data_IF_004027182239
#
_entry.id   IF_004027182239
#
_cell.length_a   1.000
_cell.length_b   1.000
_cell.length_c   1.000
_cell.angle_alpha   90.00
_cell.angle_beta   90.00
_cell.angle_gamma   90.00
#
_symmetry.space_group_name_H-M   'P 1'
#
loop_
_entity.id
_entity.type
_entity.pdbx_description
1 polymer ?
#
# COMPACT_ATOMS: atom_id res chain seq x y z
N UNK A 1 -11.12 15.59 -2.80
CA UNK A 1 -9.71 15.95 -3.29
C UNK A 1 -10.44 16.36 -5.00
N UNK A 2 -9.20 17.54 -5.22
CA UNK A 2 -9.57 17.94 -6.44
C UNK A 2 -9.80 16.73 -7.80
N UNK A 3 -10.07 16.46 -8.46
CA UNK A 3 -9.85 15.34 -9.57
C UNK A 3 -8.09 15.65 -10.47
N UNK A 4 -7.55 14.13 -10.73
CA UNK A 4 -6.88 14.61 -11.36
C UNK A 4 -7.30 15.42 -12.66
N UNK A 5 -6.21 16.20 -13.67
CA UNK A 5 -6.30 16.34 -14.85
C UNK A 5 -6.35 15.17 -15.75
N UNK A 6 -7.22 16.05 -16.34
CA UNK A 6 -7.25 14.45 -17.97
C UNK A 6 -6.09 14.10 -18.38
N UNK A 7 -5.27 15.16 -18.77
CA UNK A 7 -3.73 14.28 -19.37
C UNK A 7 -3.52 12.88 -18.72
N UNK A 8 -3.09 12.95 -17.24
CA UNK A 8 -2.61 12.55 -16.56
C UNK A 8 -3.33 11.24 -16.01
N UNK A 9 -4.76 11.17 -16.48
CA UNK A 9 -6.43 9.90 -15.97
C UNK A 9 -5.81 9.38 -17.63
N UNK A 10 -5.96 10.05 -18.44
CA UNK A 10 -6.28 9.37 -20.10
C UNK A 10 -4.87 9.19 -20.78
N UNK A 11 -4.16 9.64 -20.98
CA UNK A 11 -2.38 9.51 -21.68
C UNK A 11 -1.34 8.77 -20.59
N UNK A 12 -1.51 9.22 -19.67
CA UNK A 12 0.12 9.07 -18.49
C UNK A 12 -0.24 7.06 -18.02
N UNK A 13 -0.78 6.63 -18.17
CA UNK A 13 -1.00 5.09 -17.56
C UNK A 13 -0.22 4.17 -18.73
N UNK A 14 -1.27 4.73 -19.91
CA UNK A 14 -0.91 3.98 -21.37
C UNK A 14 0.72 4.08 -21.55
N UNK A 15 1.27 5.29 -21.70
CA UNK A 15 2.82 5.78 -22.05
C UNK A 15 3.65 5.47 -20.76
N UNK A 16 3.40 5.28 -19.39
CA UNK A 16 3.94 4.23 -19.15
C UNK A 16 4.23 2.99 -18.99
N UNK A 17 3.06 2.55 -19.13
CA UNK A 17 3.33 1.14 -20.06
C UNK A 17 3.47 0.14 -21.25
N UNK A 18 3.43 1.62 -21.99
CA UNK A 18 4.43 1.92 -23.62
C UNK A 18 5.92 1.37 -23.32
N UNK A 19 6.29 2.61 -22.50
CA UNK A 19 7.66 2.78 -22.39
C UNK A 19 7.88 1.79 -21.81
N UNK A 20 7.87 1.27 -20.43
CA UNK A 20 8.41 -0.21 -19.92
C UNK A 20 8.26 -1.38 -21.02
N UNK A 21 7.35 -1.64 -21.87
CA UNK A 21 7.09 -2.69 -22.74
C UNK A 21 8.88 -2.12 -24.07
N UNK A 22 8.83 -1.11 -24.27
CA UNK A 22 9.91 -0.65 -25.38
C UNK A 22 10.68 -0.43 -24.36
N UNK A 23 11.41 -0.54 -23.22
CA UNK A 23 12.44 -0.39 -22.59
C UNK A 23 13.06 -1.99 -22.40
N UNK A 24 12.09 -2.77 -22.36
CA UNK A 24 12.00 -4.04 -22.02
C UNK A 24 12.45 -4.91 -23.23
N UNK A 25 12.09 -4.10 -24.54
CA UNK A 25 12.38 -5.14 -26.02
C UNK A 25 13.73 -4.66 -26.30
N UNK A 26 14.13 -3.75 -25.71
CA UNK A 26 15.74 -2.85 -25.69
C UNK A 26 16.48 -3.69 -25.52
N UNK A 27 16.14 -3.85 -24.01
CA UNK A 27 16.85 -5.15 -23.07
C UNK A 27 17.40 -6.50 -23.77
N UNK A 28 16.05 -6.76 -23.98
CA UNK A 28 15.77 -8.19 -24.88
C UNK A 28 16.24 -8.37 -26.18
N UNK A 29 16.64 -7.36 -26.76
CA UNK A 29 16.99 -7.31 -28.04
C UNK A 29 18.70 -8.09 -28.23
N UNK A 30 19.22 -8.58 -29.12
CA UNK A 30 20.74 -9.21 -29.56
C UNK A 30 21.18 -8.51 -30.12
N UNK A 31 21.20 -7.55 -30.52
CA UNK A 31 22.00 -5.95 -30.98
C UNK A 31 22.69 -5.21 -29.71
N UNK A 32 23.80 -5.63 -29.64
CA UNK A 32 24.29 -4.71 -28.68
C UNK A 32 24.95 -3.25 -29.42
N UNK A 33 24.70 -1.97 -29.03
CA UNK A 33 25.31 -1.01 -29.51
C UNK A 33 24.74 -0.13 -28.85
N UNK A 34 26.22 0.70 -28.76
CA UNK A 34 25.75 2.03 -27.41
C UNK A 34 24.37 2.88 -27.98
N UNK A 35 24.40 3.08 -29.32
CA UNK A 35 23.32 4.00 -29.76
C UNK A 35 21.69 3.30 -29.25
N UNK A 36 21.70 1.97 -29.06
CA UNK A 36 20.50 1.03 -28.39
C UNK A 36 20.77 1.21 -26.70
N UNK A 37 21.67 1.58 -25.79
CA UNK A 37 21.81 1.63 -24.15
C UNK A 37 21.24 2.96 -24.22
N UNK A 38 21.36 3.94 -25.16
CA UNK A 38 21.06 5.71 -24.78
C UNK A 38 19.54 5.45 -25.36
N UNK A 39 19.11 4.86 -26.06
CA UNK A 39 18.11 4.81 -26.41
C UNK A 39 16.78 4.18 -25.40
N UNK A 40 17.49 3.19 -24.91
CA UNK A 40 16.61 2.33 -23.64
C UNK A 40 16.94 3.46 -22.76
N UNK A 41 17.76 4.27 -22.37
CA UNK A 41 18.30 4.50 -21.25
C UNK A 41 17.66 5.92 -21.12
N UNK A 42 16.57 6.93 -22.23
CA UNK A 42 16.73 7.81 -22.48
C UNK A 42 14.41 7.65 -22.44
N UNK A 43 14.39 6.60 -23.10
CA UNK A 43 12.64 5.52 -23.05
C UNK A 43 13.04 5.69 -21.31
N UNK A 44 13.64 5.02 -20.59
CA UNK A 44 13.40 4.52 -19.38
C UNK A 44 13.52 5.96 -18.28
N UNK A 45 14.27 6.96 -18.76
CA UNK A 45 14.04 8.68 -18.20
C UNK A 45 13.18 9.17 -18.43
N UNK A 46 12.05 8.75 -19.51
CA UNK A 46 11.21 9.25 -19.49
C UNK A 46 9.86 8.52 -18.57
N UNK A 47 9.77 7.25 -18.81
CA UNK A 47 9.18 7.03 -17.41
C UNK A 47 9.44 7.17 -16.49
N UNK A 48 10.51 7.05 -15.68
CA UNK A 48 11.02 7.63 -13.98
C UNK A 48 10.27 9.32 -14.70
N UNK A 49 10.26 9.95 -15.20
CA UNK A 49 10.01 11.18 -15.20
C UNK A 49 8.56 11.12 -14.78
N UNK A 50 7.62 10.47 -15.99
CA UNK A 50 6.15 10.79 -15.60
C UNK A 50 5.96 9.51 -14.08
N UNK A 51 6.46 9.02 -13.83
CA UNK A 51 6.60 8.28 -12.19
C UNK A 51 6.68 9.65 -11.35
N UNK A 52 7.45 10.47 -11.32
CA UNK A 52 8.00 11.28 -10.73
C UNK A 52 6.71 12.61 -10.60
N UNK A 53 6.19 13.05 -12.03
CA UNK A 53 5.08 13.51 -12.31
C UNK A 53 3.71 13.27 -11.51
N UNK A 54 3.93 11.69 -11.67
CA UNK A 54 2.44 11.43 -10.95
C UNK A 54 2.54 11.43 -9.63
N UNK A 55 3.52 11.01 -8.90
CA UNK A 55 4.07 11.25 -7.84
C UNK A 55 3.36 12.69 -7.16
N UNK A 56 4.45 13.60 -7.48
CA UNK A 56 3.93 15.24 -7.02
C UNK A 56 2.57 15.35 -7.29
N UNK A 57 1.88 15.11 -9.09
CA UNK A 57 1.07 15.47 -9.00
C UNK A 57 -0.51 14.77 -7.53
N UNK A 58 -0.03 13.68 -7.30
CA UNK A 58 -0.59 12.76 -6.43
C UNK A 58 -0.71 13.53 -4.79
N UNK A 59 0.40 13.98 -4.38
CA UNK A 59 0.92 14.65 -3.11
C UNK A 59 0.39 16.38 -3.54
N UNK A 60 0.07 16.89 -3.97
CA UNK A 60 -0.38 18.59 -4.28
C UNK A 60 -1.77 18.03 -4.21
N UNK A 61 -2.67 17.01 -4.71
CA UNK A 61 -3.95 16.96 -4.59
C UNK A 61 -4.26 16.29 -3.20
N UNK A 62 -3.26 15.41 -2.70
CA UNK A 62 -3.79 15.25 -1.49
C UNK A 62 -3.54 16.32 -0.38
N UNK A 63 -2.53 17.20 -0.72
CA UNK A 63 -2.48 18.59 0.19
C UNK A 63 -3.58 19.16 -0.12
N UNK A 64 -4.10 19.66 -1.06
CA UNK A 64 -5.45 20.84 -1.37
C UNK A 64 -6.78 19.70 -0.85
N UNK A 65 -6.66 18.79 -0.16
CA UNK A 65 -7.85 18.30 0.85
C UNK A 65 -8.66 19.32 1.27
N UNK A 66 -9.79 19.35 1.20
CA UNK A 66 -10.88 20.11 1.95
C UNK A 66 -11.22 19.82 3.50
N UNK A 67 -10.96 18.32 3.37
CA UNK A 67 -11.91 17.95 4.88
C UNK A 67 -10.52 17.21 5.54
N UNK A 68 -9.23 17.49 6.36
CA UNK A 68 -8.82 17.26 7.08
C UNK A 68 -8.98 16.25 8.31
N UNK A 69 -9.66 15.38 7.96
CA UNK A 69 -9.52 14.29 9.19
C UNK A 69 -8.90 13.15 9.02
N UNK A 70 -7.86 13.19 10.41
CA UNK A 70 -6.44 12.13 10.10
C UNK A 70 -7.10 10.87 9.67
N UNK A 71 -6.36 9.94 9.17
CA UNK A 71 -6.81 8.96 8.12
C UNK A 71 -5.02 8.43 7.96
N UNK A 72 -5.17 7.05 8.27
CA UNK A 72 -3.45 6.19 8.36
C UNK A 72 -3.77 5.58 6.87
N UNK A 73 -4.79 5.81 6.21
CA UNK A 73 -4.51 5.51 4.65
C UNK A 73 -3.50 6.41 3.78
N UNK A 74 -4.23 7.66 4.10
CA UNK A 74 -3.25 8.79 3.57
C UNK A 74 -2.23 8.76 3.79
N UNK A 75 -1.40 8.90 5.31
CA UNK A 75 0.02 8.60 5.78
C UNK A 75 0.18 7.81 5.35
N UNK A 76 -0.05 6.61 4.56
CA UNK A 76 0.73 5.30 4.10
C UNK A 76 1.31 5.70 2.57
N UNK A 77 -0.12 6.25 1.86
CA UNK A 77 -0.04 6.55 0.32
C UNK A 77 0.54 7.91 0.71
N UNK A 78 0.95 8.51 1.18
CA UNK A 78 2.05 9.62 1.30
C UNK A 78 3.57 9.67 1.21
N UNK A 79 3.34 8.98 1.89
CA UNK A 79 5.01 7.77 2.20
C UNK A 79 5.29 7.23 0.75
N UNK A 80 4.40 6.28 0.58
CA UNK A 80 4.69 5.74 -1.18
C UNK A 80 4.77 6.70 -1.88
N UNK A 81 4.37 7.40 -2.58
CA UNK A 81 4.23 8.68 -3.33
C UNK A 81 5.74 9.71 -2.96
N UNK A 82 5.93 9.72 -1.43
CA UNK A 82 7.44 10.71 -1.29
C UNK A 82 8.45 9.23 -1.87
N UNK A 83 8.20 8.36 -0.97
CA UNK A 83 9.22 7.58 -1.72
C UNK A 83 9.32 7.29 -3.09
N UNK A 84 8.40 7.11 -3.61
CA UNK A 84 8.46 6.77 -5.46
C UNK A 84 9.14 8.22 -6.13
N UNK A 85 8.93 9.44 -5.81
CA UNK A 85 9.73 10.72 -6.09
C UNK A 85 11.23 10.59 -5.85
N UNK A 86 11.32 10.33 -4.19
CA UNK A 86 12.56 9.87 -4.03
C UNK A 86 13.36 9.03 -4.88
N UNK A 87 12.85 7.52 -4.93
CA UNK A 87 13.78 7.15 -5.86
C UNK A 87 13.81 7.69 -7.30
N UNK A 88 12.63 8.23 -7.78
CA UNK A 88 13.03 8.63 -9.27
C UNK A 88 14.25 9.71 -9.31
N UNK A 89 14.18 10.64 -7.95
CA UNK A 89 15.52 11.54 -8.16
C UNK A 89 16.32 10.52 -8.27
N UNK A 90 16.29 9.45 -7.44
CA UNK A 90 17.53 8.58 -7.02
C UNK A 90 18.39 7.97 -7.90
N UNK A 91 16.96 7.82 -8.62
CA UNK A 91 17.46 7.14 -10.23
C UNK A 91 18.45 8.35 -11.00
N UNK A 92 17.58 9.32 -11.49
CA UNK A 92 18.66 10.21 -12.02
C UNK A 92 19.73 10.34 -11.53
N UNK A 93 20.21 11.51 -10.11
CA UNK A 93 20.91 11.12 -9.87
C UNK A 93 22.14 10.64 -9.89
N UNK A 94 21.85 9.23 -10.13
CA UNK A 94 22.95 8.25 -10.68
C UNK A 94 23.10 7.79 -11.83
N UNK A 95 22.35 8.32 -13.11
CA UNK A 95 22.65 9.15 -14.38
C UNK A 95 23.46 10.01 -14.57
N UNK A 96 23.22 11.03 -13.62
CA UNK A 96 24.28 12.74 -13.97
C UNK A 96 25.24 12.01 -12.91
N UNK A 97 25.09 11.75 -12.10
CA UNK A 97 26.73 11.85 -11.41
C UNK A 97 27.06 10.34 -11.28
N UNK A 98 28.02 9.55 -11.91
CA UNK A 98 29.02 8.23 -12.42
C UNK A 98 29.17 8.16 -10.54
N UNK A 99 29.64 8.58 -9.50
CA UNK A 99 30.13 8.15 -8.39
C UNK A 99 28.70 7.69 -7.68
N UNK A 100 27.45 8.12 -7.53
CA UNK A 100 26.66 7.96 -7.13
C UNK A 100 25.57 6.63 -7.85
N UNK A 101 25.60 6.74 -8.73
CA UNK A 101 25.12 5.10 -9.83
C UNK A 101 25.78 4.13 -9.69
N UNK A 102 27.03 3.86 -9.63
CA UNK A 102 28.57 3.03 -10.04
C UNK A 102 28.60 2.77 -7.92
N UNK A 103 27.71 3.50 -7.32
CA UNK A 103 27.97 2.94 -5.78
C UNK A 103 27.46 1.81 -5.74
N UNK A 104 27.78 0.44 -4.30
CA UNK A 104 27.51 -0.62 -4.51
C UNK A 104 25.78 -1.05 -3.62
N UNK A 105 25.67 0.46 -3.12
CA UNK A 105 24.43 1.17 -2.74
C UNK A 105 23.11 1.30 -3.08
N UNK A 106 23.54 1.65 -4.65
CA UNK A 106 22.52 2.48 -5.12
C UNK A 106 21.46 1.65 -5.90
N UNK A 107 21.81 0.49 -6.28
CA UNK A 107 20.91 -0.30 -6.54
C UNK A 107 19.95 -1.06 -5.29
N UNK A 108 20.70 -0.86 -3.93
CA UNK A 108 19.82 -1.51 -2.67
C UNK A 108 18.84 -0.92 -2.47
N UNK A 109 19.22 0.43 -2.64
CA UNK A 109 18.37 1.73 -1.91
C UNK A 109 17.30 1.60 -3.17
N UNK A 110 17.60 2.16 -4.37
CA UNK A 110 16.30 2.33 -4.94
C UNK A 110 15.36 0.61 -4.56
N UNK A 111 15.77 -0.72 -4.66
CA UNK A 111 15.16 -1.81 -3.97
C UNK A 111 14.15 -1.54 -2.68
N UNK A 112 14.89 -1.28 -1.79
CA UNK A 112 14.52 -1.00 -0.36
C UNK A 112 13.09 -0.04 -1.05
N UNK A 113 13.36 1.20 -1.25
CA UNK A 113 12.77 2.57 -1.53
C UNK A 113 11.17 1.87 -2.53
N UNK A 114 11.92 1.89 -3.76
CA UNK A 114 10.39 0.82 -4.61
C UNK A 114 10.05 -0.25 -3.76
N UNK A 115 10.39 -1.45 -3.28
CA UNK A 115 9.77 -2.59 -2.76
C UNK A 115 8.89 -2.11 -1.57
N UNK A 116 9.69 -1.49 -0.14
CA UNK A 116 9.40 -1.18 1.00
C UNK A 116 8.86 0.39 0.98
N UNK A 117 9.39 1.37 0.26
CA UNK A 117 9.10 2.45 0.53
C UNK A 117 7.40 2.56 0.09
N UNK A 118 7.36 2.22 -1.54
CA UNK A 118 6.20 2.58 -2.13
C UNK A 118 5.24 1.29 -1.92
N UNK A 119 5.69 0.14 -2.55
CA UNK A 119 4.49 -1.13 -2.85
C UNK A 119 3.81 -1.36 -1.24
N UNK A 120 4.51 -1.71 -0.39
CA UNK A 120 4.13 -2.20 0.62
C UNK A 120 3.55 -1.07 1.71
N UNK A 121 4.16 0.38 1.51
CA UNK A 121 3.47 1.58 2.01
C UNK A 121 1.86 1.50 1.45
N UNK A 122 1.83 1.66 -0.02
CA UNK A 122 0.47 1.62 -0.53
C UNK A 122 -0.35 0.52 -0.08
N UNK A 123 -0.03 -0.67 -0.10
CA UNK A 123 -0.61 -1.90 0.39
C UNK A 123 -1.15 -2.02 1.55
N UNK A 124 -0.01 -1.54 2.69
CA UNK A 124 -0.53 -1.55 4.08
C UNK A 124 -1.70 -0.86 4.13
N UNK A 125 -1.47 0.66 3.58
CA UNK A 125 -2.66 1.63 3.68
C UNK A 125 -3.89 1.23 3.39
N UNK A 126 -3.95 0.63 1.48
CA UNK A 126 -5.03 -0.10 1.23
C UNK A 126 -5.56 -1.02 2.17
N UNK A 127 -5.16 -1.99 2.78
CA UNK A 127 -5.36 -3.56 3.48
C UNK A 127 -6.30 -2.57 4.79
N UNK A 128 -5.73 -1.23 4.94
CA UNK A 128 -6.23 -0.60 6.06
C UNK A 128 -7.97 -0.20 5.79
N UNK A 129 -8.18 0.38 4.54
CA UNK A 129 -9.48 0.44 4.39
C UNK A 129 -10.25 -0.58 3.44
N UNK A 130 -9.60 -1.48 2.45
CA UNK A 130 -10.63 -2.32 1.96
C UNK A 130 -11.39 -3.61 3.25
N UNK A 131 -10.09 -3.92 4.19
CA UNK A 131 -10.69 -4.96 4.79
C UNK A 131 -11.85 -4.54 5.77
N UNK A 132 -11.64 -3.28 6.40
CA UNK A 132 -12.71 -2.56 6.73
C UNK A 132 -13.97 -2.49 6.08
N UNK A 133 -13.81 -1.82 4.92
CA UNK A 133 -14.59 -1.72 3.47
C UNK A 133 -15.78 -2.76 3.91
N UNK A 134 -15.08 -4.16 3.15
CA UNK A 134 -15.47 -5.44 3.08
C UNK A 134 -16.31 -6.05 4.25
N UNK A 135 -15.40 -5.75 5.64
CA UNK A 135 -16.53 -6.41 6.51
C UNK A 135 -17.96 -5.67 6.87
N UNK A 136 -17.86 -4.24 7.15
CA UNK A 136 -18.93 -3.72 6.96
C UNK A 136 -19.83 -4.14 5.84
N UNK A 137 -19.59 -3.60 4.41
CA UNK A 137 -20.24 -3.53 3.49
C UNK A 137 -20.90 -5.29 3.25
N UNK A 138 -20.34 -6.68 3.80
CA UNK A 138 -20.99 -7.62 3.50
C UNK A 138 -22.07 -7.84 4.55
N UNK A 139 -21.88 -7.45 6.19
CA UNK A 139 -22.35 -7.17 7.30
C UNK A 139 -23.98 -6.62 6.66
N UNK A 140 -23.52 -5.40 6.29
CA UNK A 140 -24.89 -4.74 5.56
C UNK A 140 -25.64 -5.48 4.78
N UNK A 141 -25.09 -5.95 3.60
CA UNK A 141 -25.70 -6.64 2.57
C UNK A 141 -26.63 -8.03 3.05
N UNK A 142 -25.84 -8.79 4.08
CA UNK A 142 -26.38 -9.54 4.76
C UNK A 142 -27.92 -8.96 5.66
N UNK A 143 -27.64 -8.17 6.72
CA UNK A 143 -28.83 -7.45 7.27
C UNK A 143 -29.72 -6.97 6.45
N UNK A 144 -29.43 -6.75 5.38
CA UNK A 144 -30.48 -6.26 4.52
C UNK A 144 -31.80 -7.30 3.71
N UNK A 145 -30.85 -8.42 3.69
CA UNK A 145 -31.21 -10.02 2.86
C UNK A 145 -31.85 -10.53 4.08
N UNK A 146 -31.53 -10.35 5.10
CA UNK A 146 -32.15 -10.78 6.22
C UNK A 146 -33.53 -10.23 6.82
N UNK A 147 -33.80 -9.19 6.50
CA UNK A 147 -34.91 -7.91 7.14
C UNK A 147 -34.58 -7.57 8.77
N UNK A 148 -33.29 -7.85 9.05
CA UNK A 148 -33.48 -7.71 10.47
C UNK A 148 -32.75 -6.78 10.89
N UNK A 149 -33.51 -5.81 11.16
CA UNK A 149 -33.12 -3.86 11.67
C UNK A 149 -32.64 -3.92 12.55
N UNK A 150 -32.37 -5.57 13.80
CA UNK A 150 -32.32 -4.84 15.12
C UNK A 150 -30.83 -5.18 15.54
N UNK A 151 -29.93 -5.13 15.26
CA UNK A 151 -28.13 -5.31 15.42
C UNK A 151 -27.89 -3.89 14.16
N UNK A 152 -26.99 -3.52 15.64
CA UNK A 152 -26.09 -1.72 14.84
C UNK A 152 -24.87 -2.24 14.78
N UNK A 153 -25.09 -2.01 13.33
CA UNK A 153 -24.04 -2.48 12.04
C UNK A 153 -22.56 -1.34 13.30
N UNK A 154 -21.58 -2.08 13.11
CA UNK A 154 -19.84 -1.38 13.81
C UNK A 154 -20.06 -0.72 12.69
N UNK A 155 -19.35 1.27 12.61
CA UNK A 155 -18.58 1.82 11.80
C UNK A 155 -17.56 1.29 11.40
N UNK A 156 -17.25 1.59 10.22
CA UNK A 156 -15.99 1.46 8.97
C UNK A 156 -14.49 1.47 10.34
N UNK A 157 -14.51 2.63 10.90
CA UNK A 157 -13.65 2.51 11.85
C UNK A 157 -13.21 2.01 13.33
N UNK A 158 -14.39 1.30 13.55
CA UNK A 158 -14.73 0.52 14.66
C UNK A 158 -13.91 -0.51 14.64
N UNK A 159 -13.78 -1.57 13.12
CA UNK A 159 -13.36 -2.57 13.13
C UNK A 159 -11.77 -2.80 13.24
N UNK A 160 -11.63 -1.16 12.74
CA UNK A 160 -9.68 -1.70 13.10
C UNK A 160 -9.57 -0.23 13.77
N UNK A 161 -8.34 -0.09 14.99
CA UNK A 161 -8.59 1.02 15.63
C UNK A 161 -7.33 1.95 15.05
N UNK A 162 -7.91 3.46 14.55
CA UNK A 162 -6.81 4.42 13.91
C UNK A 162 -5.52 4.54 14.71
N UNK A 163 -5.75 4.20 16.22
CA UNK A 163 -4.37 4.55 17.06
C UNK A 163 -3.37 3.24 16.80
N UNK A 164 -3.68 2.11 16.62
CA UNK A 164 -3.16 0.42 16.37
C UNK A 164 -2.54 0.99 14.93
N UNK A 165 -3.78 1.12 13.96
CA UNK A 165 -2.61 1.69 12.80
C UNK A 165 -1.56 2.73 12.39
N UNK A 166 -1.67 3.57 13.27
CA UNK A 166 -0.54 4.53 13.23
C UNK A 166 0.46 4.00 14.17
N UNK A 167 0.60 2.99 14.99
CA UNK A 167 1.38 3.09 15.46
C UNK A 167 2.30 1.79 14.68
N UNK A 168 1.30 0.87 13.80
CA UNK A 168 2.30 0.23 12.96
C UNK A 168 2.59 0.96 11.59
N UNK A 169 2.06 2.39 11.26
CA UNK A 169 2.58 3.11 10.12
C UNK A 169 4.24 3.64 10.93
N UNK A 170 4.24 3.98 12.37
CA UNK A 170 5.35 4.63 12.75
C UNK A 170 6.76 3.25 12.72
N UNK A 171 6.34 2.46 12.97
CA UNK A 171 7.07 1.46 12.96
C UNK A 171 7.48 0.61 11.90
N UNK A 172 6.57 0.90 10.30
CA UNK A 172 6.98 0.90 8.99
C UNK A 172 8.09 1.66 8.85
N UNK A 173 7.71 3.10 9.15
CA UNK A 173 8.32 4.71 8.43
C UNK A 173 9.89 4.19 9.01
N UNK A 174 9.93 4.16 10.55
CA UNK A 174 11.34 3.92 11.38
C UNK A 174 12.32 2.28 10.55
N UNK A 175 11.39 1.25 10.59
CA UNK A 175 12.03 0.46 9.80
C UNK A 175 12.49 0.40 8.72
N UNK A 176 12.18 1.78 7.82
CA UNK A 176 12.24 2.27 6.18
C UNK A 176 13.20 2.88 6.58
N UNK A 177 13.58 3.76 7.12
CA UNK A 177 14.89 4.64 7.53
C UNK A 177 16.07 3.64 7.89
N UNK A 178 15.51 2.89 9.00
CA UNK A 178 16.55 1.98 9.06
C UNK A 178 17.17 1.24 7.95
N UNK A 179 16.50 0.81 7.33
CA UNK A 179 16.89 -0.32 5.91
C UNK A 179 17.31 0.81 5.32
N UNK A 180 17.58 1.83 4.83
CA UNK A 180 17.62 2.78 3.83
C UNK A 180 19.80 3.35 4.72
N UNK A 181 19.46 3.14 6.00
CA UNK A 181 20.76 3.42 6.74
C UNK A 181 21.68 2.34 6.65
N UNK A 182 20.90 0.91 6.70
CA UNK A 182 21.55 -0.45 6.66
C UNK A 182 22.24 -0.87 5.06
N UNK A 183 21.80 -0.26 3.97
CA UNK A 183 22.37 -0.04 2.91
C UNK A 183 23.92 0.65 2.77
N UNK A 184 23.96 1.53 3.68
CA UNK A 184 25.49 2.00 3.59
C UNK A 184 26.21 1.21 4.93
N UNK A 185 25.50 1.27 6.18
CA UNK A 185 26.10 0.07 7.69
C UNK A 185 25.71 -0.50 8.26
N UNK A 186 25.53 -2.06 7.40
CA UNK A 186 24.53 -3.39 7.43
C UNK A 186 25.16 -3.91 9.02
N UNK A 187 26.31 -3.62 9.42
CA UNK A 187 26.46 -4.42 10.48
C UNK A 187 25.58 -4.26 11.85
N UNK A 188 25.27 -3.37 12.02
CA UNK A 188 24.50 -2.69 12.89
C UNK A 188 23.21 -2.42 12.73
N UNK A 189 22.66 -1.83 11.13
CA UNK A 189 21.08 -1.39 10.82
C UNK A 189 20.13 -2.56 10.15
N UNK A 190 20.74 -3.77 9.74
CA UNK A 190 20.17 -4.84 9.13
C UNK A 190 19.44 -5.88 9.72
N UNK A 191 19.89 -6.13 10.85
CA UNK A 191 18.81 -6.72 12.31
C UNK A 191 17.61 -6.04 12.56
N UNK A 192 18.33 -4.69 13.25
CA UNK A 192 17.08 -4.01 13.98
C UNK A 192 15.89 -3.72 12.45
N UNK A 193 16.56 -3.37 11.37
CA UNK A 193 15.48 -3.06 10.20
C UNK A 193 14.59 -4.34 10.07
N UNK A 194 14.92 -5.26 10.02
CA UNK A 194 14.34 -6.46 9.93
C UNK A 194 13.24 -6.75 10.94
N UNK A 195 13.68 -7.08 12.22
CA UNK A 195 12.75 -6.57 13.33
C UNK A 195 11.93 -5.77 13.34
N UNK A 196 11.95 -4.37 13.42
CA UNK A 196 10.52 -3.20 13.11
C UNK A 196 9.90 -3.61 11.77
N UNK A 197 10.26 -4.48 10.58
CA UNK A 197 9.69 -4.51 10.03
C UNK A 197 8.51 -6.23 10.28
N UNK A 198 9.24 -7.13 11.15
CA UNK A 198 8.44 -8.05 11.02
C UNK A 198 7.57 -7.54 12.75
N UNK A 199 8.03 -6.61 13.34
CA UNK A 199 6.58 -5.93 15.05
C UNK A 199 6.14 -5.14 13.84
N UNK A 200 6.08 -4.96 12.44
CA UNK A 200 5.33 -3.84 11.73
C UNK A 200 4.19 -4.63 11.22
N UNK A 201 4.35 -5.84 10.32
CA UNK A 201 3.82 -7.27 9.64
C UNK A 201 2.81 -7.44 10.71
N UNK A 202 3.52 -7.95 11.71
CA UNK A 202 2.99 -8.58 13.06
C UNK A 202 1.88 -8.11 13.38
N UNK A 203 1.51 -6.49 13.77
CA UNK A 203 1.00 -5.95 14.04
C UNK A 203 -0.06 -5.06 12.88
N UNK A 204 0.39 -5.41 11.80
CA UNK A 204 -1.18 -5.11 10.62
C UNK A 204 -1.99 -6.67 11.07
N UNK A 205 -0.97 -7.25 10.65
CA UNK A 205 -1.80 -9.20 10.78
C UNK A 205 -2.50 -9.09 11.78
N UNK A 206 -2.53 -8.45 13.21
CA UNK A 206 -2.92 -8.82 14.30
C UNK A 206 -4.52 -7.60 14.04
N UNK A 207 -4.01 -6.66 13.49
CA UNK A 207 -5.18 -5.49 13.70
C UNK A 207 -5.86 -5.93 12.34
N UNK A 208 -5.63 -6.74 11.67
CA UNK A 208 -6.75 -7.15 10.34
C UNK A 208 -7.39 -8.62 10.92
N UNK A 209 -6.90 -9.52 11.60
CA UNK A 209 -7.38 -10.33 12.73
C UNK A 209 -8.39 -9.89 13.64
N UNK A 210 -8.31 -8.84 14.26
CA UNK A 210 -9.48 -8.17 15.32
C UNK A 210 -10.49 -7.71 14.22
N UNK A 211 -10.34 -7.23 13.40
CA UNK A 211 -11.48 -6.96 12.28
C UNK A 211 -12.32 -8.36 11.78
N UNK A 212 -11.37 -9.38 11.52
CA UNK A 212 -12.05 -9.84 11.18
C UNK A 212 -12.64 -10.86 12.34
N UNK A 213 -12.63 -10.56 13.39
CA UNK A 213 -12.89 -11.40 14.71
C UNK A 213 -14.71 -10.43 15.20
N UNK A 214 -14.04 -9.62 14.97
CA UNK A 214 -15.70 -8.15 15.05
C UNK A 214 -16.44 -9.05 14.05
N UNK A 215 -16.21 -8.50 12.91
CA UNK A 215 -17.17 -9.07 11.93
C UNK A 215 -17.64 -10.40 12.26
N UNK A 216 -17.01 -12.08 12.47
CA UNK A 216 -17.76 -12.81 12.85
C UNK A 216 -18.73 -12.71 13.90
N UNK A 217 -18.27 -12.08 14.87
CA UNK A 217 -18.83 -11.83 16.21
C UNK A 217 -20.55 -11.27 15.53
N UNK A 218 -21.00 -9.91 15.14
CA UNK A 218 -21.65 -9.37 14.32
C UNK A 218 -22.35 -10.11 13.63
N UNK A 219 -21.64 -10.78 12.60
CA UNK A 219 -22.30 -12.04 11.59
C UNK A 219 -23.33 -12.70 12.24
N UNK A 220 -22.56 -13.40 13.88
CA UNK A 220 -23.51 -14.38 14.73
C UNK A 220 -24.94 -14.15 14.99
N UNK A 221 -24.69 -12.58 15.67
CA UNK A 221 -25.96 -11.96 16.02
C UNK A 221 -26.94 -11.68 14.94
N UNK A 222 -26.65 -11.40 13.59
CA UNK A 222 -27.52 -11.50 12.43
C UNK A 222 -28.45 -12.59 11.73
N UNK A 223 -27.22 -14.17 12.43
CA UNK A 223 -28.05 -15.12 11.84
C UNK A 223 -28.79 -15.42 12.82
N UNK A 224 -30.59 -15.70 12.95
CA UNK A 224 -31.02 -16.18 13.79
C UNK A 224 -30.65 -17.52 14.25
N UNK A 225 -30.23 -17.36 15.48
CA UNK A 225 -29.82 -18.32 16.83
C UNK A 225 -30.70 -20.31 16.31
N UNK A 226 -30.71 -20.81 15.88
CA UNK A 226 -31.32 -22.32 15.06
C UNK A 226 -32.40 -22.79 16.39
N UNK A 227 -33.20 -22.74 16.46
CA UNK A 227 -33.94 -23.08 17.80
C UNK A 227 -33.53 -24.26 18.05
N UNK A 228 -33.04 -24.51 18.89
CA UNK A 228 -32.86 -26.05 19.45
C UNK A 228 -33.63 -27.21 18.80
N UNK A 229 -33.78 -28.13 18.78
CA UNK A 229 -34.81 -29.46 18.49
C UNK A 229 -34.93 -29.49 19.74
N UNK A 230 -36.67 -29.20 19.42
CA UNK A 230 -37.60 -29.33 20.39
C UNK A 230 -37.65 -30.81 20.74
N UNK A 231 -36.85 -31.15 22.07
CA UNK A 231 -37.28 -32.72 22.30
C UNK A 231 -38.72 -32.69 22.59
N UNK A 232 -39.77 -33.36 21.28
CA UNK A 232 -40.82 -33.82 22.06
C UNK A 232 -40.42 -35.06 22.51
N UNK A 233 -41.09 -34.78 23.65
CA UNK A 233 -41.03 -35.94 25.26
C UNK A 233 -42.79 -36.52 24.84
N UNK A 234 -42.91 -37.20 23.98
CA UNK A 234 -44.68 -37.72 24.01
C UNK A 234 -44.59 -38.83 24.86
N UNK A 235 -44.93 -37.83 25.99
CA UNK A 235 -45.57 -39.19 27.08
C UNK A 235 -46.86 -39.80 26.78
N UNK A 236 -47.20 -41.07 27.01
CA UNK A 236 -48.56 -41.93 27.18
C UNK A 236 -49.12 -41.11 27.35
N UNK A 237 -50.23 -41.56 27.55
CA UNK A 237 -51.59 -41.86 27.20
C UNK A 237 -52.38 -42.95 26.60
#
# INVERSE_FOLDING_TARGET
TPEYPLWIRRYLPNSLFIGIVVWLLFQLGFIQSEWVDLSATLVLGLVVSGYLLFSLNTLRLQYQRKRRVPDVTLLFWRLGMAMLGCCALLWVSGKLFPPIGNSRYFSILLGIGLLQGVALSIVNGMLYKIVPFLCWFHLQNRQLALMCMTVRMPHMKEFVSDKSAQRQFHLHLTGLVFAAVAAVIPNWFSRPAAALFIVSNSMLLFNLLVAVRKYRSTLKLLLPTMPGTVSGSSTTA
#
